data_IF_170993990413
#
_entry.id   IF_170993990413
#
_cell.length_a   1.000
_cell.length_b   1.000
_cell.length_c   1.000
_cell.angle_alpha   90.00
_cell.angle_beta   90.00
_cell.angle_gamma   90.00
#
_symmetry.space_group_name_H-M   'P 1'
#
loop_
_entity.id
_entity.type
_entity.pdbx_description
1 polymer ?
#
# COMPACT_ATOMS: atom_id res chain seq x y z
N UNK A 1 -5.55 9.16 -7.24
CA UNK A 1 -5.73 10.13 -6.55
C UNK A 1 -5.97 10.03 -5.28
N UNK A 2 -5.40 10.30 -4.70
CA UNK A 2 -5.57 10.44 -2.94
C UNK A 2 -6.65 11.67 -2.17
N UNK A 3 -7.82 11.19 -1.24
CA UNK A 3 -8.20 11.89 -0.76
C UNK A 3 -7.63 13.21 -0.11
N UNK A 4 -8.48 14.14 0.44
CA UNK A 4 -7.90 15.15 0.67
C UNK A 4 -8.80 15.52 2.01
N UNK A 5 -8.16 15.55 3.36
CA UNK A 5 -8.89 15.04 4.66
C UNK A 5 -7.76 14.76 5.84
N UNK A 6 -8.66 14.77 6.79
CA UNK A 6 -7.82 14.45 8.32
C UNK A 6 -7.98 13.46 8.55
N UNK A 7 -7.19 12.38 9.39
CA UNK A 7 -7.73 10.77 9.41
C UNK A 7 -8.17 9.92 8.69
N UNK A 8 -7.99 10.32 7.49
CA UNK A 8 -8.29 9.13 6.67
C UNK A 8 -6.80 8.51 6.33
N UNK A 9 -7.32 6.88 5.42
CA UNK A 9 -6.80 6.05 5.70
C UNK A 9 -7.01 5.09 4.43
N UNK A 10 -6.73 5.88 3.41
CA UNK A 10 -6.81 5.16 1.51
C UNK A 10 -5.46 3.93 1.49
N UNK A 11 -6.04 2.79 1.02
CA UNK A 11 -5.45 1.80 0.36
C UNK A 11 -5.92 1.15 -0.68
N UNK A 12 -4.52 0.63 -1.52
CA UNK A 12 -4.78 -0.36 -2.60
C UNK A 12 -3.89 -1.32 -2.36
N UNK A 13 -4.49 -2.74 -2.07
CA UNK A 13 -4.12 -3.79 -1.68
C UNK A 13 -5.02 -5.04 -1.62
N UNK A 14 -3.52 -6.06 -1.67
CA UNK A 14 -4.46 -7.55 -1.88
C UNK A 14 -4.43 -8.34 -1.08
N UNK A 15 -5.40 -9.12 -0.35
CA UNK A 15 -5.76 -10.12 0.43
C UNK A 15 -6.27 -11.07 0.00
N UNK A 16 -5.82 -12.14 0.68
CA UNK A 16 -5.82 -13.58 0.77
C UNK A 16 -7.83 -13.86 1.38
N UNK A 17 -8.35 -15.58 0.99
CA UNK A 17 -9.56 -15.22 1.63
C UNK A 17 -9.75 -16.47 1.51
N UNK A 18 -9.07 -17.50 1.22
CA UNK A 18 -9.00 -19.02 1.87
C UNK A 18 -8.38 -19.42 3.33
N UNK A 19 -8.22 -18.51 3.79
CA UNK A 19 -7.41 -18.52 5.47
C UNK A 19 -7.79 -17.57 6.21
N UNK A 20 -7.72 -17.41 7.47
CA UNK A 20 -7.80 -16.65 8.34
C UNK A 20 -6.77 -15.49 8.29
N UNK A 21 -6.53 -14.62 8.24
CA UNK A 21 -5.54 -13.49 8.44
C UNK A 21 -4.63 -13.76 9.83
N UNK A 22 -3.53 -13.80 9.06
CA UNK A 22 -2.61 -13.68 8.12
C UNK A 22 -1.74 -14.65 7.19
N UNK A 23 -2.83 -15.58 7.31
CA UNK A 23 -2.37 -16.58 7.07
C UNK A 23 -2.55 -16.98 5.59
N UNK A 24 -3.58 -15.74 5.26
CA UNK A 24 -4.14 -15.88 4.05
C UNK A 24 -3.43 -15.05 3.18
N UNK A 25 -2.46 -14.27 3.89
CA UNK A 25 -1.66 -13.11 3.07
C UNK A 25 -2.16 -11.85 2.59
N UNK A 26 -1.27 -11.35 2.65
CA UNK A 26 -1.56 -9.77 1.94
C UNK A 26 -0.65 -8.57 1.46
N UNK A 27 -0.84 -7.97 0.61
CA UNK A 27 0.21 -7.26 0.18
C UNK A 27 -0.31 -5.52 -0.17
N UNK A 28 0.29 -4.80 0.28
CA UNK A 28 -0.09 -3.22 0.65
C UNK A 28 0.39 -2.77 -0.35
N UNK A 29 -0.26 -2.64 -1.55
CA UNK A 29 0.64 -2.27 -2.79
C UNK A 29 0.77 -0.55 -2.69
N UNK A 30 -0.25 0.30 -1.90
CA UNK A 30 -0.08 1.71 -1.53
C UNK A 30 -1.07 1.81 -0.18
N UNK A 31 -0.79 2.02 0.68
CA UNK A 31 -1.42 2.52 1.98
C UNK A 31 -0.37 4.17 2.52
N UNK A 32 -1.97 4.83 2.66
CA UNK A 32 -1.27 6.78 2.57
C UNK A 32 -2.46 6.83 3.72
N UNK A 33 -1.34 7.85 5.22
CA UNK A 33 -1.86 7.70 6.24
C UNK A 33 -1.80 9.33 6.03
N UNK A 34 -3.02 10.00 6.84
CA UNK A 34 -3.04 11.74 6.97
C UNK A 34 -2.35 11.70 8.07
N UNK A 35 -1.51 13.15 8.06
CA UNK A 35 -0.15 13.16 8.60
C UNK A 35 -0.44 13.68 10.33
N UNK A 36 -1.40 14.15 10.63
CA UNK A 36 -1.93 14.19 12.07
C UNK A 36 -2.23 13.92 13.28
N UNK A 37 -0.99 12.93 13.21
CA UNK A 37 -0.69 11.70 14.24
C UNK A 37 0.61 12.40 15.19
N UNK A 38 0.57 13.42 14.84
CA UNK A 38 1.98 14.16 15.85
C UNK A 38 1.69 15.67 16.24
N UNK A 39 0.87 16.02 17.39
CA UNK A 39 0.82 16.98 17.72
C UNK A 39 2.43 17.98 18.12
N UNK A 40 3.49 17.47 18.35
CA UNK A 40 4.42 18.05 18.38
C UNK A 40 5.31 19.15 17.44
N UNK A 41 5.17 19.05 16.21
CA UNK A 41 5.13 20.30 15.41
C UNK A 41 4.21 20.48 14.55
N UNK A 42 4.01 21.79 14.15
CA UNK A 42 2.86 22.76 13.21
C UNK A 42 3.67 22.36 11.99
N UNK A 43 2.96 21.25 10.92
CA UNK A 43 3.37 21.00 10.15
C UNK A 43 2.21 21.65 9.07
N UNK A 44 2.69 22.77 8.14
CA UNK A 44 1.67 23.34 7.00
C UNK A 44 0.59 22.11 6.14
N UNK A 45 -0.57 22.41 6.31
CA UNK A 45 -1.22 21.55 5.80
C UNK A 45 -1.02 20.90 4.48
N UNK A 46 -0.53 21.72 3.88
CA UNK A 46 -0.55 21.02 1.83
C UNK A 46 0.95 20.29 2.21
N UNK A 47 1.97 20.30 2.75
CA UNK A 47 3.15 19.43 3.24
C UNK A 47 3.00 18.22 3.66
N UNK A 48 2.01 17.64 4.40
CA UNK A 48 1.55 16.14 4.85
C UNK A 48 0.75 15.35 4.58
N UNK A 49 0.22 15.49 3.21
CA UNK A 49 -0.83 14.45 2.65
C UNK A 49 0.28 14.14 1.41
N UNK A 50 1.20 14.57 1.21
CA UNK A 50 1.76 13.89 -0.02
C UNK A 50 2.74 12.55 0.45
N UNK A 51 3.57 12.68 1.59
CA UNK A 51 4.55 11.82 2.21
C UNK A 51 4.34 10.75 3.01
N UNK A 52 3.90 9.70 3.20
CA UNK A 52 3.37 8.89 4.63
C UNK A 52 2.64 7.94 3.66
N UNK A 53 2.91 8.13 2.28
CA UNK A 53 2.49 6.03 1.32
C UNK A 53 3.74 5.22 1.88
N UNK A 54 3.03 4.10 1.94
CA UNK A 54 4.07 3.09 2.36
C UNK A 54 3.58 1.99 1.72
N UNK A 55 4.46 1.09 1.32
CA UNK A 55 3.92 -0.45 1.21
C UNK A 55 4.31 -1.78 2.26
N UNK A 56 3.54 -2.64 2.31
CA UNK A 56 3.59 -3.92 3.16
C UNK A 56 3.50 -5.00 2.54
N UNK A 57 4.34 -5.75 3.38
CA UNK A 57 3.69 -7.76 3.09
C UNK A 57 3.35 -8.24 4.03
N UNK A 58 2.10 -9.24 4.37
CA UNK A 58 1.96 -9.92 5.42
C UNK A 58 1.68 -11.21 5.25
N UNK A 59 2.05 -11.96 6.19
CA UNK A 59 2.03 -13.82 6.18
C UNK A 59 2.45 -14.51 7.34
N UNK A 60 2.24 -15.25 7.65
CA UNK A 60 2.01 -16.28 8.51
C UNK A 60 3.25 -17.39 8.56
N UNK A 61 4.79 -16.67 9.40
CA UNK A 61 5.38 -18.14 9.35
C UNK A 61 5.50 -19.11 9.34
N UNK A 62 6.36 -20.00 9.12
CA UNK A 62 5.56 -22.00 9.16
C UNK A 62 5.86 -22.09 11.28
N UNK A 63 6.30 -21.09 11.86
CA UNK A 63 6.19 -21.26 12.95
C UNK A 63 4.93 -21.12 13.78
N UNK A 64 4.00 -20.62 13.00
CA UNK A 64 2.45 -19.86 13.14
C UNK A 64 2.42 -17.61 13.29
N UNK A 65 3.87 -17.61 13.63
CA UNK A 65 4.21 -16.19 13.93
C UNK A 65 3.64 -15.17 12.54
N UNK A 66 3.02 -14.35 12.77
CA UNK A 66 3.12 -13.15 12.26
C UNK A 66 4.23 -12.74 11.31
N UNK A 67 4.79 -12.93 10.25
CA UNK A 67 5.62 -11.93 9.36
C UNK A 67 5.17 -11.16 8.88
N UNK A 68 5.88 -10.22 8.44
CA UNK A 68 5.76 -9.02 7.79
C UNK A 68 7.12 -8.28 7.46
N UNK A 69 6.97 -7.30 6.28
CA UNK A 69 7.50 -6.38 5.74
C UNK A 69 7.95 -5.05 6.53
N UNK A 70 7.49 -4.70 7.22
CA UNK A 70 7.39 -3.11 8.36
C UNK A 70 6.81 -1.90 6.80
N UNK A 71 6.25 -1.49 7.51
CA UNK A 71 5.82 -0.20 6.49
C UNK A 71 6.96 1.03 6.33
N UNK A 72 7.47 0.82 5.07
CA UNK A 72 8.52 1.43 5.58
C UNK A 72 7.95 2.83 3.86
N UNK A 73 7.93 4.15 4.42
CA UNK A 73 7.93 5.34 3.76
C UNK A 73 8.56 5.33 2.64
N UNK A 74 7.66 5.90 1.27
CA UNK A 74 8.02 5.37 0.03
C UNK A 74 9.12 6.94 0.03
N UNK A 75 10.13 6.70 -0.53
CA UNK A 75 11.82 8.18 -0.18
C UNK A 75 10.89 8.87 -0.93
N UNK A 76 10.83 10.07 -0.87
CA UNK A 76 10.59 11.14 -0.96
C UNK A 76 10.79 11.70 -2.68
N UNK A 77 12.34 11.12 -3.21
CA UNK A 77 12.57 11.35 -4.08
C UNK A 77 11.97 10.95 -5.31
N UNK A 78 10.52 9.97 -5.15
CA UNK A 78 10.20 9.20 -5.74
C UNK A 78 8.69 9.60 -6.63
N UNK A 79 8.27 11.06 -5.85
CA UNK A 79 7.11 11.89 -6.06
C UNK A 79 6.97 13.80 -6.15
N UNK A 80 7.80 13.62 -7.06
CA UNK A 80 7.91 15.46 -6.85
C UNK A 80 5.89 15.74 -7.27
N UNK A 81 5.44 14.56 -7.46
CA UNK A 81 3.60 15.06 -7.49
C UNK A 81 3.21 14.70 -6.36
N UNK A 82 2.41 15.52 -6.01
CA UNK A 82 1.48 15.31 -4.68
C UNK A 82 0.63 14.39 -4.60
N UNK A 83 0.01 12.94 -4.40
CA UNK A 83 -0.69 12.45 -4.57
C UNK A 83 -2.13 12.53 -4.58
N UNK A 84 -2.69 13.85 -3.43
CA UNK A 84 -3.36 14.42 -3.41
C UNK A 84 -4.29 15.35 -4.50
N UNK A 85 -3.31 15.79 -5.26
CA UNK A 85 -3.59 16.11 -6.25
C UNK A 85 -3.22 16.04 -8.06
N UNK A 86 -2.54 14.97 -8.11
CA UNK A 86 -2.02 14.28 -9.41
C UNK A 86 -2.51 12.39 -9.14
N UNK A 87 -2.99 12.38 -10.57
CA UNK A 87 -2.88 10.65 -10.35
C UNK A 87 -1.59 9.84 -10.26
N UNK A 88 -1.02 9.15 -9.09
CA UNK A 88 0.05 8.46 -9.41
C UNK A 88 -0.35 7.20 -9.80
N UNK A 89 0.63 6.42 -10.45
CA UNK A 89 0.69 4.88 -10.99
C UNK A 89 1.37 3.93 -9.60
N UNK A 90 0.70 3.45 -9.18
CA UNK A 90 0.76 2.41 -8.27
C UNK A 90 0.72 0.62 -8.80
N UNK A 91 1.47 0.25 -8.60
CA UNK A 91 2.12 -1.46 -9.48
C UNK A 91 2.63 -2.24 -8.41
N UNK A 92 2.09 -3.78 -8.04
CA UNK A 92 3.15 -4.86 -7.66
C UNK A 92 3.05 -6.19 -8.59
N UNK A 93 3.97 -6.48 -9.22
CA UNK A 93 4.82 -7.43 -9.80
C UNK A 93 4.44 -8.47 -9.28
N UNK A 94 3.94 -9.67 -8.89
CA UNK A 94 3.99 -10.60 -7.54
C UNK A 94 4.00 -12.00 -8.49
N UNK A 95 5.85 -12.26 -8.47
CA UNK A 95 5.88 -13.64 -8.98
C UNK A 95 6.04 -14.85 -7.49
N UNK A 96 6.35 -16.00 -8.27
CA UNK A 96 6.81 -16.61 -7.37
C UNK A 96 7.67 -16.87 -6.28
N UNK A 97 9.01 -16.17 -6.75
CA UNK A 97 10.24 -16.20 -6.49
C UNK A 97 10.71 -14.56 -6.02
N UNK A 98 10.02 -13.99 -6.07
CA UNK A 98 9.85 -12.05 -6.33
C UNK A 98 8.55 -11.40 -6.25
N UNK A 99 8.67 -10.02 -5.60
CA UNK A 99 7.75 -9.40 -5.61
C UNK A 99 8.51 -7.91 -5.34
N UNK A 100 7.91 -6.94 -6.49
CA UNK A 100 8.20 -5.91 -7.16
C UNK A 100 7.30 -4.76 -6.85
N UNK A 101 7.39 -3.77 -5.99
CA UNK A 101 7.00 -2.31 -5.87
C UNK A 101 7.00 -1.62 -6.86
N UNK A 102 6.25 -0.76 -7.51
CA UNK A 102 6.93 0.35 -8.54
C UNK A 102 5.53 1.25 -8.21
N UNK A 103 6.37 2.72 -8.18
CA UNK A 103 5.58 3.82 -8.59
C UNK A 103 5.93 4.43 -9.74
N UNK A 104 4.85 4.95 -10.72
CA UNK A 104 5.27 5.66 -12.07
C UNK A 104 6.21 4.99 -12.75
N UNK A 105 6.31 3.71 -12.66
CA UNK A 105 7.39 2.64 -13.27
C UNK A 105 8.57 2.53 -12.81
N UNK A 106 8.66 3.62 -11.84
CA UNK A 106 10.00 3.33 -11.10
C UNK A 106 10.11 2.46 -9.92
N UNK A 107 11.32 1.22 -9.87
CA UNK A 107 10.97 0.31 -8.68
C UNK A 107 11.73 0.97 -7.46
N UNK A 108 10.83 1.16 -6.11
CA UNK A 108 10.75 1.33 -5.08
C UNK A 108 11.43 0.24 -4.28
N UNK A 109 10.75 -1.12 -4.23
CA UNK A 109 11.00 -2.38 -3.37
C UNK A 109 10.95 -3.57 -4.18
N UNK A 110 12.01 -4.39 -3.81
CA UNK A 110 11.90 -5.98 -4.24
C UNK A 110 12.06 -7.05 -3.28
N UNK A 111 11.29 -7.57 -2.77
CA UNK A 111 11.71 -8.46 -2.06
C UNK A 111 11.90 -10.49 -2.60
N UNK A 112 12.65 -10.83 -2.60
CA UNK A 112 13.31 -11.89 -3.00
C UNK A 112 12.39 -12.85 -2.63
N UNK A 113 13.18 -14.50 -2.70
CA UNK A 113 11.95 -15.83 -2.48
C UNK A 113 11.53 -16.08 -1.06
N UNK A 114 12.32 -15.51 0.06
CA UNK A 114 12.48 -15.59 1.64
C UNK A 114 10.84 -15.10 2.02
N UNK A 115 10.51 -13.92 0.79
CA UNK A 115 9.04 -13.51 1.27
C UNK A 115 8.08 -13.90 0.51
N UNK A 116 8.51 -13.93 -1.32
CA UNK A 116 7.68 -14.52 -2.04
C UNK A 116 7.18 -15.84 -2.13
N UNK A 117 7.86 -16.47 -1.15
CA UNK A 117 7.43 -17.95 -1.17
C UNK A 117 5.77 -18.36 -0.62
N UNK A 118 5.83 -17.17 0.88
CA UNK A 118 4.34 -17.12 1.90
C UNK A 118 3.22 -17.04 0.52
N UNK A 119 3.54 -16.28 -0.28
CA UNK A 119 2.24 -15.48 -1.02
C UNK A 119 2.22 -16.49 -2.30
N UNK A 120 3.23 -17.37 -3.06
CA UNK A 120 2.91 -17.36 -4.39
C UNK A 120 2.00 -18.19 -4.61
N UNK A 121 0.96 -19.04 -3.89
CA UNK A 121 0.22 -20.33 -3.94
C UNK A 121 -1.29 -18.92 -3.55
N UNK A 122 -1.25 -18.29 -3.28
CA UNK A 122 -2.68 -17.50 -2.89
C UNK A 122 -3.67 -17.16 -3.91
N UNK A 123 -4.32 -17.05 -3.24
CA UNK A 123 -5.36 -16.28 -4.19
C UNK A 123 -6.53 -14.85 -3.59
N UNK A 124 -5.93 -13.78 -3.74
CA UNK A 124 -6.10 -12.74 -3.13
C UNK A 124 -6.97 -11.73 -4.21
N UNK A 125 -7.90 -11.25 -3.37
CA UNK A 125 -8.42 -9.88 -3.61
C UNK A 125 -8.41 -9.23 -3.73
N UNK A 126 -8.69 -7.80 -4.93
CA UNK A 126 -7.87 -6.59 -4.85
C UNK A 126 -8.85 -5.78 -4.02
N UNK A 127 -8.49 -4.87 -3.34
CA UNK A 127 -9.01 -3.83 -2.37
C UNK A 127 -8.74 -2.54 -2.54
N UNK A 128 -9.82 -1.70 -2.85
CA UNK A 128 -10.08 -0.26 -2.91
C UNK A 128 -10.66 -0.38 -1.82
N UNK A 129 -9.69 0.94 -0.70
CA UNK A 129 -10.59 1.43 0.23
C UNK A 129 -10.59 2.90 1.23
N UNK A 130 -11.55 3.20 1.72
CA UNK A 130 -10.69 4.54 2.52
C UNK A 130 -11.45 4.29 3.71
N UNK A 131 -10.13 3.98 4.67
CA UNK A 131 -10.52 4.14 6.43
C UNK A 131 -10.60 5.20 7.09
N UNK A 132 -10.81 5.42 8.16
CA UNK A 132 -10.79 6.70 9.08
C UNK A 132 -9.95 6.05 10.32
N UNK A 133 -8.70 6.87 10.97
CA UNK A 133 -7.88 6.60 11.97
C UNK A 133 -8.45 7.22 13.25
N UNK A 134 -9.36 7.52 13.33
CA UNK A 134 -10.45 7.85 14.22
C UNK A 134 -11.91 8.64 14.58
N UNK A 135 -12.40 9.31 15.19
CA UNK A 135 -13.85 9.75 15.30
C UNK A 135 -13.59 11.20 14.69
N UNK A 136 -12.53 11.85 15.02
CA UNK A 136 -12.41 13.21 14.44
C UNK A 136 -11.73 13.13 13.11
N UNK A 137 -12.40 12.92 12.18
CA UNK A 137 -11.94 12.80 10.53
C UNK A 137 -12.52 14.19 9.63
N UNK A 138 -12.14 14.28 8.41
CA UNK A 138 -12.68 14.82 7.28
C UNK A 138 -12.77 14.63 6.20
N UNK A 139 -13.57 15.27 5.41
CA UNK A 139 -13.70 14.65 4.25
C UNK A 139 -14.05 15.58 3.05
N UNK A 140 -12.98 16.38 2.32
CA UNK A 140 -12.67 17.10 1.46
C UNK A 140 -12.79 16.70 -0.18
N UNK A 141 -12.43 15.88 -0.62
CA UNK A 141 -12.28 14.95 -1.20
C UNK A 141 -11.97 13.86 -1.72
N UNK A 142 -12.82 13.23 -2.51
CA UNK A 142 -13.21 11.56 -3.10
C UNK A 142 -11.57 11.31 -3.52
N UNK A 143 -11.13 10.00 -2.99
CA UNK A 143 -10.31 8.65 -3.67
C UNK A 143 -11.00 8.82 -4.46
N UNK A 144 -9.94 8.64 -5.89
CA UNK A 144 -10.00 8.58 -7.43
C UNK A 144 -9.47 7.23 -7.43
N UNK A 145 -9.79 5.86 -8.55
CA UNK A 145 -9.13 5.88 -8.80
C UNK A 145 -9.09 5.68 -10.51
N UNK A 146 -8.29 5.20 -11.13
CA UNK A 146 -8.58 5.24 -12.81
C UNK A 146 -7.22 4.31 -13.36
N UNK A 147 -7.74 3.94 -14.50
CA UNK A 147 -6.66 2.50 -15.59
C UNK A 147 -6.33 1.81 -14.38
N UNK A 148 -7.42 0.76 -13.72
CA UNK A 148 -7.44 -0.59 -13.23
C UNK A 148 -6.93 -1.37 -14.11
N UNK A 149 -5.63 -1.75 -14.28
CA UNK A 149 -4.84 -3.02 -14.97
C UNK A 149 -4.46 -4.29 -13.96
N UNK A 150 -5.30 -5.40 -14.69
CA UNK A 150 -4.46 -6.74 -14.01
C UNK A 150 -4.00 -7.68 -15.34
N UNK A 151 -2.81 -7.66 -15.25
CA UNK A 151 -2.13 -8.80 -16.22
C UNK A 151 -1.13 -9.90 -15.92
N UNK A 152 -1.77 -11.31 -15.72
CA UNK A 152 -1.47 -12.88 -15.54
C UNK A 152 0.05 -12.44 -15.92
N UNK A 153 0.66 -13.36 -15.17
CA UNK A 153 2.46 -12.98 -15.54
C UNK A 153 2.05 -14.67 -16.56
N UNK A 154 2.99 -15.05 -17.47
CA UNK A 154 2.97 -15.76 -18.16
C UNK A 154 3.32 -16.79 -17.86
N UNK A 155 3.28 -17.95 -17.70
CA UNK A 155 3.89 -19.24 -17.05
C UNK A 155 4.92 -19.31 -18.45
N UNK A 156 6.05 -19.30 -17.52
CA UNK A 156 7.67 -19.35 -18.53
C UNK A 156 7.69 -21.35 -18.60
#
# INVERSE_FOLDING_TARGET
MLPKGRNLWPAFWLCGSEEPWPKAGEIDIMEAWSPYFRPTIPQPPYLVQSWNTTTNIHWQEDDGRHGYTGSRRLPLLFSLKRPANNFIKYEVEWRQDIITFRVNGKTIRTYGYDVAKHLHDKRMHVIFDLWTTGEDFTFDTPMKIRNFEYKPLETI
#
